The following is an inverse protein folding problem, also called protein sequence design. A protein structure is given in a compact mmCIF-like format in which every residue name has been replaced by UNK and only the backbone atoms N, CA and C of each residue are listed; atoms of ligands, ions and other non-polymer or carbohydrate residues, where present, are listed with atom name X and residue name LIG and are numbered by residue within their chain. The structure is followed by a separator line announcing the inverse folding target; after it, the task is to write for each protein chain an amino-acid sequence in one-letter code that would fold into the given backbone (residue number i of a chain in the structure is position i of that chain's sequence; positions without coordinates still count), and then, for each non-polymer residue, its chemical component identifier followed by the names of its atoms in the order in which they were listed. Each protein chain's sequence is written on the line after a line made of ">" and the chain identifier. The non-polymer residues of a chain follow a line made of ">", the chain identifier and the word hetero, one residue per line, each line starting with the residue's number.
data_IF_459405804633
#
_entry.id   IF_459405804633
#
_cell.length_a   1.000
_cell.length_b   1.000
_cell.length_c   1.000
_cell.angle_alpha   90.00
_cell.angle_beta   90.00
_cell.angle_gamma   90.00
#
_symmetry.space_group_name_H-M   'P 1'
#
loop_
_entity.id
_entity.type
_entity.pdbx_description
1 polymer ?
#
# COMPACT_ATOMS: atom_id res chain seq x y z
N UNK A 1 23.88 5.85 -0.83
CA UNK A 1 23.94 5.03 0.36
C UNK A 1 23.65 3.62 -0.96
N UNK A 2 23.99 2.33 -0.57
CA UNK A 2 23.84 1.33 -1.22
C UNK A 2 22.44 0.47 -1.30
N UNK A 3 21.58 0.08 -2.38
CA UNK A 3 20.25 0.13 -2.03
C UNK A 3 20.62 -1.66 -3.30
N UNK A 4 21.28 -2.20 -2.74
CA UNK A 4 21.36 -3.87 -2.63
C UNK A 4 20.48 -4.50 -1.42
N UNK A 5 18.92 -5.32 -1.98
CA UNK A 5 18.45 -6.12 -1.42
C UNK A 5 18.92 -7.58 -1.20
N UNK A 6 19.31 -8.27 0.09
CA UNK A 6 20.11 -9.56 0.18
C UNK A 6 19.39 -10.09 0.93
N UNK A 7 18.56 -11.46 0.06
CA UNK A 7 17.27 -12.25 0.29
C UNK A 7 17.90 -13.59 0.33
N UNK A 8 19.34 -13.66 -0.13
CA UNK A 8 20.02 -15.16 -0.28
C UNK A 8 20.31 -15.92 1.31
N UNK A 9 20.41 -17.30 1.09
CA UNK A 9 20.60 -18.21 2.15
C UNK A 9 19.14 -18.31 2.96
N UNK A 10 18.17 -18.23 2.63
CA UNK A 10 16.88 -18.31 3.32
C UNK A 10 15.68 -19.86 2.51
N UNK A 11 15.04 -19.70 2.93
CA UNK A 11 14.00 -21.29 2.86
C UNK A 11 12.79 -20.60 1.94
N UNK A 12 13.05 -19.52 1.29
CA UNK A 12 12.07 -19.16 0.21
C UNK A 12 11.62 -19.79 -1.08
N UNK A 13 10.43 -20.97 -1.14
CA UNK A 13 10.21 -21.37 -1.87
C UNK A 13 9.70 -20.85 -3.40
N UNK A 14 8.91 -19.83 -2.96
CA UNK A 14 8.09 -19.27 -4.51
C UNK A 14 8.20 -17.74 -4.31
N UNK A 15 8.19 -16.63 -5.28
CA UNK A 15 8.26 -15.36 -5.10
C UNK A 15 6.68 -15.17 -5.32
N UNK A 16 5.73 -14.72 -5.01
CA UNK A 16 5.07 -14.41 -5.34
C UNK A 16 4.23 -12.79 -6.44
N UNK A 17 3.29 -13.13 -6.69
CA UNK A 17 2.75 -11.51 -7.50
C UNK A 17 2.60 -10.34 -6.69
N UNK A 18 3.61 -9.37 -7.30
CA UNK A 18 3.95 -7.91 -6.46
C UNK A 18 5.03 -8.03 -5.68
N UNK A 19 5.81 -9.18 -5.46
CA UNK A 19 6.56 -8.59 -4.13
C UNK A 19 7.72 -7.87 -3.96
N UNK A 20 7.95 -7.35 -4.92
CA UNK A 20 9.19 -6.36 -5.35
C UNK A 20 8.26 -4.93 -5.73
N UNK A 21 6.86 -4.83 -5.70
CA UNK A 21 6.25 -3.51 -6.25
C UNK A 21 6.25 -2.19 -4.63
N UNK A 22 6.72 -2.64 -3.34
CA UNK A 22 7.04 -1.40 -2.76
C UNK A 22 8.33 -0.68 -2.69
N UNK A 23 9.13 -1.45 -3.37
CA UNK A 23 10.60 -1.14 -3.24
C UNK A 23 11.30 -0.55 -4.96
N UNK A 24 10.44 -0.20 -5.69
CA UNK A 24 10.55 0.67 -7.00
C UNK A 24 11.92 0.93 -7.58
N UNK A 25 13.15 1.57 -6.47
CA UNK A 25 14.26 1.93 -6.50
C UNK A 25 15.62 1.16 -6.43
N UNK A 26 14.88 -0.36 -5.99
CA UNK A 26 16.06 -1.17 -6.46
C UNK A 26 16.83 -1.20 -7.46
N UNK A 27 18.17 -1.06 -7.31
CA UNK A 27 19.15 -1.46 -8.71
C UNK A 27 19.56 -3.23 -8.58
N UNK A 28 19.51 -3.47 -7.03
CA UNK A 28 20.07 -4.92 -7.49
C UNK A 28 19.44 -5.96 -6.08
N UNK A 29 18.92 -7.32 -7.00
CA UNK A 29 18.07 -8.06 -6.18
C UNK A 29 18.49 -9.66 -6.12
N UNK A 30 19.20 -10.09 -4.89
CA UNK A 30 19.93 -11.12 -4.97
C UNK A 30 19.10 -12.22 -4.29
N UNK A 31 18.13 -13.40 -4.58
CA UNK A 31 17.79 -14.24 -4.81
C UNK A 31 18.12 -15.58 -4.56
N UNK A 32 19.19 -15.82 -4.89
CA UNK A 32 20.24 -16.85 -4.76
C UNK A 32 20.49 -17.77 -3.15
N UNK A 33 20.73 -18.81 -3.78
CA UNK A 33 20.68 -19.96 -2.65
C UNK A 33 19.42 -19.97 -1.87
N UNK A 34 18.46 -20.03 -2.55
CA UNK A 34 17.06 -20.26 -1.68
C UNK A 34 16.13 -21.37 -2.43
N UNK A 35 15.46 -21.69 -2.17
CA UNK A 35 14.52 -22.65 -2.47
C UNK A 35 13.50 -22.99 -3.13
N UNK A 36 13.85 -21.89 -4.37
CA UNK A 36 12.27 -21.32 -5.04
C UNK A 36 12.30 -22.18 -6.44
N UNK A 37 10.94 -22.22 -6.21
CA UNK A 37 10.88 -23.21 -7.74
C UNK A 37 9.82 -22.76 -8.49
N UNK A 38 8.85 -22.24 -8.31
CA UNK A 38 8.55 -20.89 -8.97
C UNK A 38 8.60 -19.18 -8.79
N UNK A 39 8.19 -18.21 -9.82
CA UNK A 39 8.44 -17.12 -9.60
C UNK A 39 7.31 -16.32 -10.69
N UNK A 40 6.12 -15.47 -9.93
CA UNK A 40 5.23 -15.26 -10.50
C UNK A 40 5.48 -13.70 -12.10
N UNK A 41 4.74 -14.16 -12.79
CA UNK A 41 4.87 -13.42 -14.10
C UNK A 41 4.49 -12.00 -13.93
N UNK A 42 4.37 -11.21 -12.49
CA UNK A 42 4.25 -9.80 -12.61
C UNK A 42 5.40 -9.55 -11.43
N UNK A 43 6.40 -10.84 -11.05
CA UNK A 43 7.12 -10.11 -9.68
C UNK A 43 7.87 -9.26 -9.82
N UNK A 44 8.34 -8.94 -10.87
CA UNK A 44 9.46 -7.67 -11.27
C UNK A 44 9.05 -6.58 -11.27
N UNK A 45 7.99 -6.60 -11.70
CA UNK A 45 7.08 -5.44 -12.79
C UNK A 45 6.91 -3.98 -11.89
N UNK A 46 7.38 -2.85 -12.33
CA UNK A 46 7.32 -1.21 -12.21
C UNK A 46 9.15 -1.57 -11.42
N UNK A 47 9.85 -2.39 -11.41
CA UNK A 47 11.19 -1.99 -11.12
C UNK A 47 12.41 -1.66 -11.90
N UNK A 48 11.91 -0.57 -12.25
CA UNK A 48 12.55 0.55 -13.44
C UNK A 48 14.51 0.50 -13.24
N UNK A 49 14.58 0.69 -12.30
CA UNK A 49 15.84 0.75 -11.81
C UNK A 49 16.38 -0.60 -11.79
N UNK A 50 16.08 -1.56 -12.17
CA UNK A 50 16.60 -2.83 -11.66
C UNK A 50 18.18 -3.35 -12.59
N UNK A 51 19.37 -3.12 -11.94
CA UNK A 51 20.36 -3.45 -13.34
C UNK A 51 21.03 -5.03 -13.29
N UNK A 52 20.82 -5.23 -11.58
CA UNK A 52 21.63 -6.84 -11.10
C UNK A 52 20.71 -7.69 -10.62
N UNK A 53 20.14 -8.67 -10.84
CA UNK A 53 19.41 -9.85 -10.69
C UNK A 53 20.24 -11.16 -10.00
N UNK A 54 20.29 -12.02 -9.05
CA UNK A 54 21.15 -13.39 -8.66
C UNK A 54 20.23 -14.06 -8.43
N UNK A 55 19.52 -15.32 -9.47
CA UNK A 55 18.20 -16.22 -9.13
C UNK A 55 19.61 -17.72 -9.28
N UNK A 56 20.97 -17.64 -9.06
CA UNK A 56 21.68 -19.05 -9.15
C UNK A 56 21.18 -19.76 -7.57
N UNK A 57 21.31 -21.15 -7.55
CA UNK A 57 21.48 -22.07 -7.09
C UNK A 57 20.10 -21.91 -5.94
N UNK A 58 18.80 -22.17 -7.14
CA UNK A 58 17.50 -22.49 -6.73
C UNK A 58 16.72 -23.98 -7.38
N UNK A 59 16.05 -24.35 -6.79
CA UNK A 59 15.61 -25.40 -7.57
C UNK A 59 13.93 -25.13 -8.67
N UNK A 60 14.74 -24.41 -9.47
CA UNK A 60 13.40 -24.12 -10.48
C UNK A 60 12.65 -24.90 -11.34
N UNK A 61 11.52 -24.85 -11.73
CA UNK A 61 10.58 -25.93 -12.40
C UNK A 61 10.39 -25.37 -13.79
N UNK A 62 11.30 -25.60 -14.62
CA UNK A 62 11.02 -24.94 -15.92
C UNK A 62 9.88 -25.70 -16.76
N UNK A 63 8.83 -25.31 -16.44
CA UNK A 63 7.52 -25.96 -16.80
C UNK A 63 6.79 -24.20 -17.58
N UNK A 64 5.42 -24.82 -18.01
CA UNK A 64 4.79 -23.73 -19.06
C UNK A 64 4.62 -22.48 -17.98
N UNK A 65 4.46 -22.29 -16.68
CA UNK A 65 4.55 -21.49 -15.65
C UNK A 65 5.63 -20.80 -15.19
N UNK A 66 6.74 -20.54 -15.27
CA UNK A 66 8.18 -20.59 -15.75
C UNK A 66 8.75 -19.71 -17.00
N UNK A 67 7.66 -20.02 -18.36
CA UNK A 67 8.10 -19.52 -19.40
C UNK A 67 8.23 -17.88 -19.64
N UNK A 68 7.46 -17.37 -19.28
CA UNK A 68 7.86 -15.80 -18.71
C UNK A 68 9.05 -15.35 -18.60
N UNK A 69 9.88 -15.95 -17.46
CA UNK A 69 11.24 -15.60 -16.61
C UNK A 69 12.24 -15.39 -17.91
N UNK A 70 12.22 -16.84 -18.52
CA UNK A 70 12.78 -17.02 -19.60
C UNK A 70 12.80 -15.73 -20.77
N UNK A 71 12.07 -15.47 -21.63
CA UNK A 71 11.53 -14.64 -21.89
C UNK A 71 11.81 -12.94 -21.61
N UNK A 72 11.75 -12.89 -20.26
CA UNK A 72 12.06 -11.73 -19.58
C UNK A 72 13.70 -11.25 -19.13
N UNK A 73 14.54 -12.54 -18.70
CA UNK A 73 15.28 -12.65 -18.94
C UNK A 73 16.67 -12.26 -20.33
N UNK A 74 16.02 -12.91 -21.40
CA UNK A 74 16.46 -12.70 -22.54
C UNK A 74 16.11 -11.20 -22.81
N UNK A 75 15.25 -11.03 -22.46
CA UNK A 75 15.02 -9.24 -22.57
C UNK A 75 15.79 -8.39 -22.37
N UNK A 76 16.49 -8.68 -21.08
CA UNK A 76 16.83 -8.14 -19.69
C UNK A 76 18.06 -8.64 -19.69
N UNK A 77 19.25 -8.46 -19.83
CA UNK A 77 20.37 -9.35 -19.63
C UNK A 77 21.12 -8.89 -17.83
N UNK A 78 19.81 -9.10 -17.24
CA UNK A 78 20.33 -8.54 -15.71
C UNK A 78 21.12 -9.70 -14.72
N UNK A 79 20.46 -10.78 -15.26
CA UNK A 79 20.83 -11.83 -14.56
C UNK A 79 22.30 -12.07 -14.39
N UNK A 80 22.96 -12.62 -13.88
CA UNK A 80 24.52 -12.50 -13.55
C UNK A 80 24.69 -13.80 -12.64
N UNK A 81 24.00 -14.25 -11.96
CA UNK A 81 24.44 -15.22 -11.27
C UNK A 81 24.33 -16.72 -11.80
N UNK A 82 24.04 -17.24 -13.11
CA UNK A 82 23.28 -18.32 -14.19
C UNK A 82 22.46 -19.19 -13.48
N UNK A 83 21.34 -18.26 -13.30
CA UNK A 83 19.66 -19.75 -13.05
C UNK A 83 19.94 -20.68 -13.79
N UNK A 84 19.79 -22.04 -13.18
CA UNK A 84 19.67 -22.96 -14.41
C UNK A 84 17.90 -24.10 -13.80
N UNK A 85 17.31 -24.79 -14.57
CA UNK A 85 16.29 -25.61 -14.10
C UNK A 85 17.05 -26.69 -13.61
N UNK A 86 16.39 -27.08 -12.77
CA UNK A 86 16.51 -27.83 -12.02
C UNK A 86 15.35 -29.33 -12.28
N UNK A 87 14.21 -28.85 -12.54
CA UNK A 87 13.40 -30.01 -13.31
C UNK A 87 12.38 -28.87 -14.41
N UNK A 88 11.82 -29.87 -15.07
CA UNK A 88 11.90 -31.59 -15.65
C UNK A 88 13.43 -31.63 -15.76
N UNK A 89 13.64 -33.32 -15.82
CA UNK A 89 15.01 -33.64 -16.26
C UNK A 89 15.66 -33.46 -17.52
N UNK A 90 14.62 -32.95 -18.40
CA UNK A 90 14.99 -33.21 -19.81
C UNK A 90 15.55 -31.85 -19.25
N UNK A 91 15.38 -30.59 -18.81
CA UNK A 91 16.26 -29.20 -18.72
C UNK A 91 16.90 -28.99 -17.64
N UNK A 92 16.90 -30.00 -16.87
CA UNK A 92 17.75 -30.15 -15.44
C UNK A 92 19.20 -29.80 -16.03
N UNK A 93 19.91 -28.63 -15.59
CA UNK A 93 20.88 -27.38 -15.37
C UNK A 93 21.28 -27.02 -16.52
N UNK A 94 20.45 -27.09 -17.53
CA UNK A 94 20.18 -25.75 -18.36
C UNK A 94 19.90 -24.62 -17.82
N UNK A 95 20.32 -23.85 -18.13
CA UNK A 95 20.39 -22.20 -18.04
C UNK A 95 18.89 -21.66 -18.64
N UNK A 96 18.14 -20.79 -17.67
CA UNK A 96 17.23 -20.56 -17.56
C UNK A 96 17.13 -19.56 -19.16
N UNK A 97 18.04 -18.02 -19.38
CA UNK A 97 17.77 -17.57 -20.52
C UNK A 97 18.51 -18.25 -21.76
N UNK A 98 19.10 -19.35 -22.04
CA UNK A 98 19.02 -20.14 -23.09
C UNK A 98 17.96 -20.78 -23.52
N UNK A 99 17.00 -20.83 -23.07
CA UNK A 99 15.67 -21.76 -23.24
C UNK A 99 15.09 -21.01 -24.21
N UNK A 100 13.89 -21.85 -25.00
CA UNK A 100 13.01 -20.94 -26.08
C UNK A 100 12.31 -21.71 -25.36
N UNK A 101 10.94 -20.61 -25.93
CA UNK A 101 9.14 -20.78 -25.50
C UNK A 101 8.66 -22.12 -25.63
N UNK A 102 9.10 -22.63 -26.58
CA UNK A 102 8.65 -24.11 -26.94
C UNK A 102 9.46 -25.41 -26.06
N UNK A 103 10.49 -24.65 -25.44
CA UNK A 103 10.72 -26.34 -24.11
C UNK A 103 10.25 -26.09 -23.02
N UNK A 104 9.21 -25.25 -22.69
CA UNK A 104 8.44 -25.34 -21.05
C UNK A 104 7.29 -25.41 -21.87
N UNK A 105 7.04 -27.29 -21.08
CA UNK A 105 6.01 -28.08 -21.68
C UNK A 105 5.32 -28.13 -19.98
N UNK A 106 3.58 -28.25 -19.95
CA UNK A 106 3.07 -28.32 -19.17
C UNK A 106 2.12 -30.27 -19.03
N UNK A 107 2.21 -31.15 -17.98
CA UNK A 107 1.81 -32.42 -18.65
C UNK A 107 0.23 -31.39 -18.84
N UNK A 108 -0.63 -32.23 -19.84
CA UNK A 108 -2.15 -32.77 -20.37
C UNK A 108 -2.56 -33.11 -18.89
N UNK A 109 -3.70 -32.11 -18.21
CA UNK A 109 -4.25 -32.58 -17.22
C UNK A 109 -3.83 -31.82 -15.80
N UNK A 110 -2.74 -31.14 -15.85
CA UNK A 110 -2.57 -29.78 -14.93
C UNK A 110 -3.31 -28.56 -15.60
N UNK A 111 -4.17 -28.64 -16.72
CA UNK A 111 -4.89 -27.57 -17.80
C UNK A 111 -6.13 -27.49 -16.77
N UNK A 112 -6.08 -26.94 -15.64
CA UNK A 112 -7.39 -25.86 -15.32
C UNK A 112 -8.18 -25.45 -16.68
N UNK A 113 -9.30 -25.93 -16.85
CA UNK A 113 -10.09 -25.64 -18.36
C UNK A 113 -10.20 -24.68 -18.91
N UNK A 114 -9.68 -24.34 -19.80
CA UNK A 114 -8.98 -22.93 -20.74
C UNK A 114 -7.69 -22.57 -21.24
N UNK A 115 -7.41 -23.70 -21.96
CA UNK A 115 -7.06 -22.96 -23.37
C UNK A 115 -7.02 -24.25 -24.23
N UNK A 116 -7.72 -24.00 -25.27
CA UNK A 116 -7.30 -24.18 -26.63
C UNK A 116 -8.32 -23.22 -27.64
N UNK A 117 -7.36 -22.27 -27.67
CA UNK A 117 -8.05 -21.03 -28.70
C UNK A 117 -7.29 -19.78 -28.17
N UNK A 118 -5.58 -20.09 -29.14
CA UNK A 118 -4.94 -18.85 -29.07
C UNK A 118 -5.53 -17.49 -29.73
N UNK A 119 -5.49 -16.64 -28.91
CA UNK A 119 -4.80 -14.97 -29.26
C UNK A 119 -6.14 -14.09 -28.95
N UNK A 120 -6.54 -13.93 -27.27
CA UNK A 120 -6.95 -12.80 -26.92
C UNK A 120 -7.54 -13.07 -25.62
N UNK A 121 -6.36 -12.61 -24.65
CA UNK A 121 -6.75 -12.46 -23.37
C UNK A 121 -8.12 -11.49 -22.61
N UNK A 122 -9.31 -11.89 -23.26
CA UNK A 122 -10.32 -11.82 -22.50
C UNK A 122 -10.35 -12.11 -20.94
N UNK A 123 -9.71 -11.37 -19.74
CA UNK A 123 -9.96 -11.56 -18.98
C UNK A 123 -11.07 -12.12 -18.38
N UNK A 124 -11.08 -13.93 -17.10
CA UNK A 124 -12.53 -14.53 -17.27
C UNK A 124 -12.95 -13.23 -16.18
N UNK A 125 -14.46 -13.47 -16.38
CA UNK A 125 -14.93 -12.84 -15.52
C UNK A 125 -14.93 -12.95 -14.41
N UNK A 126 -14.56 -12.50 -12.74
CA UNK A 126 -14.45 -13.09 -11.55
C UNK A 126 -16.16 -13.54 -11.03
N UNK A 127 -16.37 -14.65 -10.98
CA UNK A 127 -17.41 -15.77 -10.80
C UNK A 127 -18.30 -15.29 -10.38
N UNK A 128 -18.27 -13.65 -9.22
CA UNK A 128 -19.23 -13.33 -8.29
C UNK A 128 -19.60 -11.98 -8.78
N UNK A 129 -18.80 -11.78 -10.11
CA UNK A 129 -19.17 -10.70 -10.96
C UNK A 129 -19.96 -10.41 -12.36
N UNK A 130 -20.28 -9.61 -12.90
CA UNK A 130 -20.81 -9.48 -14.20
C UNK A 130 -19.96 -8.80 -14.61
N UNK A 131 -19.50 -9.07 -15.93
CA UNK A 131 -18.36 -8.24 -16.75
C UNK A 131 -19.08 -7.59 -17.75
N UNK A 132 -18.94 -6.64 -18.58
CA UNK A 132 -19.42 -6.41 -19.74
C UNK A 132 -18.32 -4.96 -20.78
N UNK A 133 -18.88 -5.77 -21.87
CA UNK A 133 -17.29 -4.91 -22.69
C UNK A 133 -17.95 -3.74 -23.50
N UNK A 134 -17.27 -2.69 -23.52
CA UNK A 134 -17.22 -1.37 -24.43
C UNK A 134 -16.36 -1.08 -25.19
N UNK A 135 -16.55 0.10 -25.99
CA UNK A 135 -15.35 0.96 -26.31
C UNK A 135 -14.15 0.97 -26.05
N UNK A 136 -14.68 0.95 -24.30
CA UNK A 136 -13.42 1.87 -23.45
C UNK A 136 -12.91 0.74 -22.59
N UNK A 137 -13.26 -0.52 -22.51
CA UNK A 137 -12.72 -1.76 -22.10
C UNK A 137 -13.96 -2.22 -21.67
N UNK A 138 -13.47 -3.03 -19.86
CA UNK A 138 -14.49 -4.31 -19.42
C UNK A 138 -14.98 -3.31 -18.60
N UNK A 139 -16.51 -3.42 -18.39
CA UNK A 139 -17.23 -3.10 -16.84
C UNK A 139 -17.40 -4.28 -16.27
N UNK A 140 -16.45 -3.95 -14.99
CA UNK A 140 -16.62 -5.38 -14.27
C UNK A 140 -18.26 -4.63 -12.58
N UNK A 141 -18.59 -5.77 -12.74
CA UNK A 141 -20.30 -5.18 -12.04
C UNK A 141 -20.68 -6.50 -10.70
N UNK A 142 -19.92 -5.89 -9.91
CA UNK A 142 -19.88 -7.40 -8.28
C UNK A 142 -20.64 -6.71 -7.27
N UNK A 143 -21.80 -5.65 -7.02
CA UNK A 143 -22.72 -5.63 -6.81
C UNK A 143 -23.65 -6.12 -5.65
N UNK A 144 -23.84 -6.24 -5.21
CA UNK A 144 -24.58 -6.99 -3.50
C UNK A 144 -24.32 -8.55 -3.75
N UNK A 145 -23.21 -8.45 -4.07
CA UNK A 145 -22.37 -9.95 -4.45
C UNK A 145 -21.99 -10.45 -2.65
N UNK A 146 -21.69 -10.20 -1.71
CA UNK A 146 -21.63 -10.21 -0.61
C UNK A 146 -20.40 -10.48 -0.35
N UNK A 147 -19.45 -9.64 -0.85
CA UNK A 147 -18.03 -9.60 -1.15
C UNK A 147 -16.78 -8.74 -0.08
N UNK A 148 -16.14 -9.49 0.16
CA UNK A 148 -15.11 -9.36 1.51
C UNK A 148 -13.98 -8.54 1.26
N UNK A 149 -13.76 -8.95 0.02
CA UNK A 149 -12.08 -8.28 -0.53
C UNK A 149 -12.83 -8.03 -2.01
N UNK A 150 -11.75 -7.12 -2.66
CA UNK A 150 -11.92 -6.91 -4.28
C UNK A 150 -11.14 -8.30 -4.94
N UNK A 151 -11.96 -9.40 -5.69
CA UNK A 151 -11.68 -9.59 -6.51
C UNK A 151 -9.77 -9.77 -7.12
N UNK A 152 -9.16 -10.79 -6.89
CA UNK A 152 -7.89 -10.62 -7.62
C UNK A 152 -7.85 -10.37 -9.21
N UNK A 153 -8.98 -11.82 -9.47
CA UNK A 153 -8.63 -11.81 -10.94
C UNK A 153 -9.70 -11.06 -11.55
N UNK A 154 -9.28 -9.76 -11.84
CA UNK A 154 -9.80 -8.79 -12.76
C UNK A 154 -9.27 -8.35 -14.25
N UNK A 155 -10.34 -8.54 -14.97
CA UNK A 155 -9.81 -8.44 -16.47
C UNK A 155 -8.63 -6.82 -16.34
N UNK A 156 -7.62 -6.91 -17.11
CA UNK A 156 -6.67 -6.24 -17.19
C UNK A 156 -7.30 -5.15 -18.04
N UNK A 157 -8.31 -4.70 -19.08
CA UNK A 157 -9.09 -4.39 -19.35
C UNK A 157 -9.91 -2.99 -18.83
N UNK A 158 -10.07 -3.93 -17.26
CA UNK A 158 -11.47 -3.47 -16.70
C UNK A 158 -10.76 -1.67 -16.34
N UNK A 159 -12.13 -0.76 -17.01
CA UNK A 159 -11.72 0.64 -16.95
C UNK A 159 -12.87 1.04 -15.60
N UNK A 160 -14.05 0.09 -15.73
CA UNK A 160 -14.88 0.48 -14.28
C UNK A 160 -15.29 -0.75 -13.56
N UNK A 161 -14.83 -0.70 -12.02
CA UNK A 161 -14.89 -1.65 -11.34
C UNK A 161 -16.26 -1.02 -10.17
N UNK A 162 -17.80 -1.57 -10.20
CA UNK A 162 -18.58 -1.69 -9.65
C UNK A 162 -18.90 -2.27 -8.44
N UNK A 163 -18.75 -2.26 -6.95
CA UNK A 163 -18.81 -3.06 -6.08
C UNK A 163 -19.35 -2.67 -4.97
N UNK A 164 -20.55 -1.65 -5.35
CA UNK A 164 -21.49 -0.89 -4.22
C UNK A 164 -22.23 -1.99 -3.65
N UNK A 165 -22.60 -2.00 -2.07
CA UNK A 165 -23.39 -2.72 -1.47
C UNK A 165 -23.03 -4.41 -1.07
N UNK A 166 -21.58 -4.03 -0.72
CA UNK A 166 -21.02 -5.32 -0.32
C UNK A 166 -20.42 -4.99 1.01
N UNK A 167 -19.69 -6.18 1.49
CA UNK A 167 -19.12 -6.26 2.97
C UNK A 167 -17.78 -5.89 3.03
N UNK A 168 -17.04 -4.89 1.99
CA UNK A 168 -15.73 -4.45 2.49
C UNK A 168 -15.10 -3.99 3.13
N UNK A 169 -14.15 -4.52 4.69
CA UNK A 169 -13.77 -3.76 5.37
C UNK A 169 -12.36 -3.16 5.08
N UNK A 170 -12.06 -3.55 4.38
CA UNK A 170 -10.91 -2.54 4.11
C UNK A 170 -10.17 -2.48 2.64
N UNK A 171 -9.81 -1.30 2.37
CA UNK A 171 -8.59 -1.37 1.05
C UNK A 171 -7.33 -1.48 1.04
N UNK A 172 -6.58 -2.41 0.60
CA UNK A 172 -5.21 -3.22 0.55
C UNK A 172 -4.28 -2.18 -0.01
N UNK A 173 -2.95 -1.93 0.13
CA UNK A 173 -1.88 -1.56 -0.69
C UNK A 173 -1.08 -2.66 -1.13
N UNK A 174 -1.81 -3.47 -1.89
CA UNK A 174 -1.59 -4.91 -2.68
C UNK A 174 -1.17 -4.39 -4.06
N UNK A 175 -1.23 -3.13 -4.15
CA UNK A 175 -0.87 -3.48 -5.49
C UNK A 175 -1.53 -3.55 -7.12
N UNK A 176 -3.05 -3.84 -6.44
CA UNK A 176 -3.92 -4.33 -7.42
C UNK A 176 -4.54 -3.27 -8.36
N UNK A 177 -4.53 -2.00 -7.85
CA UNK A 177 -5.20 -1.43 -8.77
C UNK A 177 -4.19 -0.45 -9.58
N UNK A 178 -3.07 -0.66 -9.36
CA UNK A 178 -1.49 -0.63 -9.97
C UNK A 178 -1.86 -1.53 -11.74
N UNK A 179 -1.90 -2.60 -11.57
CA UNK A 179 -2.40 -3.45 -12.27
C UNK A 179 -3.44 -3.38 -13.65
N UNK A 180 -4.02 -2.16 -13.56
CA UNK A 180 -5.13 -2.05 -13.65
C UNK A 180 -5.29 -1.01 -15.10
N UNK A 181 -4.23 -0.52 -16.26
CA UNK A 181 -3.66 0.70 -16.73
C UNK A 181 -5.26 1.62 -17.09
N UNK A 182 -6.40 1.06 -17.26
CA UNK A 182 -7.82 1.86 -18.16
C UNK A 182 -8.45 1.70 -16.66
N UNK A 183 -8.22 1.34 -15.35
CA UNK A 183 -9.43 2.20 -14.37
C UNK A 183 -9.50 3.31 -14.67
N UNK A 184 -10.60 3.89 -14.49
CA UNK A 184 -11.23 4.87 -14.26
C UNK A 184 -12.15 5.59 -13.37
N UNK A 185 -13.11 4.23 -13.10
CA UNK A 185 -13.79 4.18 -12.14
C UNK A 185 -14.43 3.12 -10.89
N UNK A 186 -13.92 3.68 -9.78
CA UNK A 186 -14.27 2.78 -8.70
C UNK A 186 -15.75 3.33 -7.70
N UNK A 187 -16.40 1.94 -7.86
CA UNK A 187 -17.57 2.38 -6.67
C UNK A 187 -17.51 1.48 -5.62
N UNK A 188 -17.64 1.90 -4.40
CA UNK A 188 -17.19 0.93 -3.14
C UNK A 188 -18.23 1.61 -1.98
N UNK A 189 -19.23 2.21 -2.77
CA UNK A 189 -20.52 3.04 -1.68
C UNK A 189 -21.06 1.78 -1.19
N UNK A 190 -21.74 2.17 0.30
CA UNK A 190 -22.75 1.32 1.24
C UNK A 190 -21.51 -0.30 1.34
N UNK A 191 -20.37 -0.03 1.92
CA UNK A 191 -19.83 -1.32 2.34
C UNK A 191 -19.20 -0.78 3.49
N UNK A 192 -18.87 -1.50 3.94
CA UNK A 192 -18.31 -1.59 5.62
C UNK A 192 -16.63 -1.02 5.93
N UNK A 193 -16.33 -0.14 5.05
CA UNK A 193 -14.96 0.59 4.54
C UNK A 193 -14.44 0.90 6.53
N UNK A 194 -13.45 0.47 7.06
CA UNK A 194 -13.45 1.55 8.36
C UNK A 194 -11.90 1.72 7.89
N UNK A 195 -10.75 1.39 7.41
CA UNK A 195 -9.47 2.11 6.95
C UNK A 195 -9.24 1.81 5.38
N UNK A 196 -8.43 2.29 4.65
CA UNK A 196 -7.47 2.22 3.40
C UNK A 196 -5.98 2.57 3.41
N UNK A 197 -5.37 1.80 3.38
CA UNK A 197 -4.19 1.48 3.66
C UNK A 197 -3.54 2.71 2.94
N UNK A 198 -2.35 3.03 3.37
CA UNK A 198 -1.58 4.06 2.52
C UNK A 198 -1.38 3.95 1.46
N UNK A 199 -1.31 4.66 0.57
CA UNK A 199 -0.51 4.54 -1.17
C UNK A 199 -1.84 3.15 -1.80
N UNK A 200 -2.62 2.41 -0.94
CA UNK A 200 -3.75 1.75 -1.65
C UNK A 200 -3.99 1.74 -3.30
N UNK A 201 -4.31 3.37 -3.65
CA UNK A 201 -4.45 3.65 -5.15
C UNK A 201 -3.38 3.68 -5.86
N UNK A 202 -1.81 3.41 -5.23
CA UNK A 202 -0.79 3.76 -6.16
C UNK A 202 -0.28 3.03 -7.62
N UNK A 203 -0.33 3.91 -8.26
CA UNK A 203 -0.19 3.50 -10.36
C UNK A 203 -1.21 3.53 -10.51
N UNK A 204 -2.64 4.27 -9.71
CA UNK A 204 -3.81 3.89 -10.59
C UNK A 204 -4.33 5.24 -10.80
N UNK A 205 -2.75 5.64 -12.14
CA UNK A 205 -2.79 7.06 -12.38
C UNK A 205 -3.92 7.94 -13.32
N UNK A 206 -4.87 6.86 -14.11
CA UNK A 206 -5.87 7.00 -14.89
C UNK A 206 -7.70 7.18 -14.17
N UNK A 207 -7.35 6.94 -12.83
CA UNK A 207 -8.53 6.97 -12.01
C UNK A 207 -9.36 8.06 -12.00
N UNK A 208 -10.57 9.04 -12.38
CA UNK A 208 -11.07 9.82 -12.25
C UNK A 208 -12.32 9.81 -11.70
N UNK A 209 -13.07 8.69 -11.24
CA UNK A 209 -14.24 8.90 -10.26
C UNK A 209 -14.11 7.61 -8.96
N UNK A 210 -14.41 8.04 -7.99
CA UNK A 210 -13.86 7.13 -6.61
C UNK A 210 -15.41 7.28 -6.18
N UNK A 211 -15.77 6.50 -5.67
CA UNK A 211 -17.35 6.69 -5.06
C UNK A 211 -17.29 5.89 -3.21
N UNK A 212 -17.05 6.86 -2.58
CA UNK A 212 -17.08 6.12 -1.06
C UNK A 212 -17.85 6.69 -0.02
N UNK A 213 -19.66 6.89 -0.82
CA UNK A 213 -20.28 7.12 0.03
C UNK A 213 -20.63 5.95 1.49
N UNK A 214 -21.69 6.73 2.20
CA UNK A 214 -22.25 5.57 3.15
C UNK A 214 -20.90 4.05 3.66
N UNK A 215 -20.07 4.50 3.77
CA UNK A 215 -18.75 3.72 4.70
C UNK A 215 -18.97 3.84 6.25
N UNK A 216 -17.70 3.66 6.46
CA UNK A 216 -17.08 3.80 8.08
C UNK A 216 -15.80 4.46 8.22
N UNK A 217 -15.55 5.30 7.17
CA UNK A 217 -13.77 5.74 7.40
C UNK A 217 -14.27 7.26 8.35
N UNK A 218 -13.60 6.64 9.87
CA UNK A 218 -13.34 7.77 10.71
C UNK A 218 -12.41 8.69 10.72
N UNK A 219 -11.00 8.02 10.34
CA UNK A 219 -9.55 8.85 10.00
C UNK A 219 -9.28 8.67 8.53
N UNK A 220 -9.07 10.22 8.01
CA UNK A 220 -8.39 10.54 6.88
C UNK A 220 -6.68 10.48 6.98
N UNK A 221 -6.22 10.13 6.36
CA UNK A 221 -4.69 10.68 5.86
C UNK A 221 -4.31 11.26 4.39
N UNK A 222 -3.72 11.75 4.05
CA UNK A 222 -3.38 12.19 2.84
C UNK A 222 -3.00 11.32 1.91
N UNK A 223 -1.97 10.24 2.38
CA UNK A 223 -1.81 8.97 1.67
C UNK A 223 -2.62 7.83 1.15
N UNK A 224 -3.90 8.06 1.86
CA UNK A 224 -4.91 7.26 1.08
C UNK A 224 -5.18 7.23 0.11
N UNK A 225 -5.13 8.52 -0.39
CA UNK A 225 -5.39 8.95 -1.68
C UNK A 225 -3.94 9.39 -2.56
N UNK A 226 -3.23 8.66 -2.16
CA UNK A 226 -1.80 9.03 -3.22
C UNK A 226 -2.04 8.18 -4.20
N UNK A 227 -1.49 9.05 -5.79
CA UNK A 227 -1.79 8.70 -6.63
C UNK A 227 -2.58 8.71 -7.85
N UNK A 228 -4.10 9.67 -6.91
CA UNK A 228 -5.10 9.65 -7.54
C UNK A 228 -5.05 11.11 -7.81
N UNK A 229 -3.91 11.27 -9.05
CA UNK A 229 -3.83 12.64 -9.79
C UNK A 229 -4.67 13.32 -10.44
N UNK A 230 -5.72 12.41 -11.61
CA UNK A 230 -6.69 12.75 -12.23
C UNK A 230 -8.09 12.42 -11.81
N UNK A 231 -8.46 12.46 -10.58
CA UNK A 231 -9.45 12.26 -9.69
C UNK A 231 -10.79 13.62 -9.91
N UNK A 232 -11.62 13.53 -10.93
CA UNK A 232 -12.54 14.23 -11.13
C UNK A 232 -13.93 14.27 -10.63
N UNK A 233 -14.74 13.14 -9.91
CA UNK A 233 -15.36 12.89 -9.02
C UNK A 233 -15.15 11.97 -8.10
N UNK A 234 -14.87 12.56 -6.63
CA UNK A 234 -15.02 12.33 -5.36
C UNK A 234 -15.63 12.20 -4.48
N UNK A 235 -16.60 11.01 -3.66
CA UNK A 235 -17.36 10.96 -2.62
C UNK A 235 -17.28 10.64 -1.54
N UNK A 236 -17.52 11.21 -0.37
CA UNK A 236 -17.49 10.65 1.14
C UNK A 236 -18.74 11.24 1.71
N UNK A 237 -19.77 11.20 1.47
CA UNK A 237 -20.99 11.21 2.16
C UNK A 237 -21.29 10.11 2.88
N UNK A 238 -22.08 10.50 4.33
CA UNK A 238 -22.34 9.53 5.18
C UNK A 238 -20.95 8.69 5.87
N UNK A 239 -19.81 9.03 5.83
CA UNK A 239 -19.15 8.58 6.84
C UNK A 239 -18.59 9.26 7.99
N UNK A 240 -18.31 8.73 9.03
CA UNK A 240 -17.76 9.10 10.56
C UNK A 240 -17.17 9.34 10.73
N UNK A 241 -16.46 10.80 9.60
CA UNK A 241 -15.14 11.29 9.54
C UNK A 241 -14.80 11.85 10.87
N UNK A 242 -14.27 11.89 11.69
CA UNK A 242 -13.94 12.57 12.76
C UNK A 242 -13.05 13.74 12.61
N UNK A 243 -13.31 15.46 12.38
CA UNK A 243 -12.59 15.90 11.62
C UNK A 243 -11.54 17.04 12.96
N UNK A 244 -10.30 16.36 13.08
CA UNK A 244 -9.07 16.84 14.35
C UNK A 244 -8.68 17.32 13.34
N UNK A 245 -7.55 18.04 13.85
CA UNK A 245 -6.32 19.24 12.87
C UNK A 245 -5.60 17.98 12.11
N UNK A 246 -5.49 16.66 12.42
CA UNK A 246 -5.01 15.93 11.23
C UNK A 246 -5.82 15.92 9.88
N UNK A 247 -7.15 16.60 10.06
CA UNK A 247 -7.92 15.92 9.02
C UNK A 247 -7.96 17.52 8.12
N UNK A 248 -7.58 18.23 8.83
CA UNK A 248 -7.44 19.84 8.00
C UNK A 248 -7.16 19.78 6.59
N UNK A 249 -5.88 18.84 6.08
CA UNK A 249 -5.58 18.74 5.17
C UNK A 249 -6.58 18.87 4.05
N UNK A 250 -7.76 17.51 4.49
CA UNK A 250 -9.11 17.30 3.88
C UNK A 250 -9.74 18.67 3.32
N UNK A 251 -9.93 19.37 3.91
CA UNK A 251 -10.61 20.54 3.25
C UNK A 251 -10.07 21.28 2.48
N UNK A 252 -8.88 21.68 2.35
CA UNK A 252 -8.23 22.30 1.12
C UNK A 252 -7.90 21.71 0.28
N UNK A 253 -7.86 20.03 0.15
CA UNK A 253 -7.36 19.34 -0.84
C UNK A 253 -9.07 18.94 -1.46
N UNK A 254 -9.97 18.92 -1.03
CA UNK A 254 -11.78 18.71 -1.53
C UNK A 254 -11.89 20.38 -2.36
N UNK A 255 -11.67 21.35 -1.58
CA UNK A 255 -12.04 22.70 -1.73
C UNK A 255 -11.44 22.86 -3.16
N UNK A 256 -10.01 23.02 -3.68
CA UNK A 256 -9.38 23.37 -4.44
C UNK A 256 -10.01 23.03 -5.51
N UNK A 257 -10.06 21.47 -5.22
CA UNK A 257 -10.42 19.98 -6.39
C UNK A 257 -11.92 19.97 -6.61
N UNK A 258 -12.71 21.33 -6.06
CA UNK A 258 -13.89 21.09 -6.12
C UNK A 258 -14.21 19.61 -5.91
N UNK A 259 -14.26 18.39 -4.95
CA UNK A 259 -14.49 17.47 -4.75
C UNK A 259 -15.57 16.56 -3.62
N UNK A 260 -15.87 16.21 -3.71
CA UNK A 260 -17.08 15.42 -2.40
C UNK A 260 -17.33 17.02 -1.51
N UNK A 261 -18.67 17.34 -2.06
CA UNK A 261 -19.47 18.52 -1.59
C UNK A 261 -20.09 18.09 -0.74
N UNK A 262 -20.46 17.05 -0.39
CA UNK A 262 -21.43 16.08 0.60
C UNK A 262 -20.66 15.90 2.03
N UNK A 263 -19.14 16.33 1.95
CA UNK A 263 -18.17 15.23 3.22
C UNK A 263 -18.71 16.34 4.18
N UNK A 264 -19.34 15.58 5.33
CA UNK A 264 -19.27 16.30 6.44
C UNK A 264 -18.13 15.72 7.79
N UNK A 265 -18.68 16.72 8.71
CA UNK A 265 -17.79 15.59 10.34
C UNK A 265 -18.80 15.23 10.55
N UNK A 266 -18.61 13.86 11.37
CA UNK A 266 -19.47 13.45 12.03
C UNK A 266 -19.03 13.72 13.74
N UNK A 267 -18.03 13.86 13.85
CA UNK A 267 -17.28 14.50 14.84
C UNK A 267 -15.98 15.36 15.01
N UNK A 268 -15.45 16.03 15.74
CA UNK A 268 -15.86 16.15 17.54
C UNK A 268 -17.53 16.98 17.15
N UNK A 269 -17.80 17.01 18.29
CA UNK A 269 -19.73 17.80 18.84
C UNK A 269 -19.64 18.94 18.05
N UNK A 270 -18.69 19.97 18.20
CA UNK A 270 -18.89 21.33 18.11
C UNK A 270 -19.03 21.39 15.92
N UNK A 271 -18.40 20.54 15.63
CA UNK A 271 -17.84 20.07 14.28
C UNK A 271 -19.25 19.51 13.32
N UNK A 272 -19.72 18.58 13.82
CA UNK A 272 -20.87 17.73 13.87
C UNK A 272 -21.84 18.12 12.76
N UNK A 273 -21.73 17.41 11.47
CA UNK A 273 -22.52 17.68 10.14
C UNK A 273 -22.12 19.30 9.73
N UNK A 274 -20.81 20.01 9.96
CA UNK A 274 -20.26 20.93 9.20
C UNK A 274 -19.67 20.13 8.26
N UNK A 275 -19.56 20.87 6.85
CA UNK A 275 -19.18 21.03 5.63
C UNK A 275 -17.96 21.12 5.39
N UNK A 276 -16.68 20.02 5.00
CA UNK A 276 -15.60 20.12 5.22
C UNK A 276 -14.69 21.19 4.24
N UNK A 277 -15.09 20.95 3.32
CA UNK A 277 -14.71 21.99 2.15
C UNK A 277 -14.83 23.22 2.50
N UNK A 278 -15.80 23.50 3.09
CA UNK A 278 -16.62 25.00 3.63
C UNK A 278 -15.54 25.64 5.07
N UNK A 279 -15.23 24.07 5.78
CA UNK A 279 -14.26 24.59 7.02
C UNK A 279 -12.69 25.31 6.61
N UNK A 280 -12.39 26.15 7.46
CA UNK A 280 -11.18 26.94 8.03
C UNK A 280 -9.80 25.92 8.41
N UNK A 281 -9.13 26.14 7.97
CA UNK A 281 -7.07 25.42 9.02
C UNK A 281 -8.15 25.18 10.30
N UNK A 282 -8.43 26.44 10.94
CA UNK A 282 -8.39 27.17 12.38
C UNK A 282 -9.59 26.15 13.05
N UNK A 283 -10.32 25.81 12.40
CA UNK A 283 -11.50 24.78 12.82
C UNK A 283 -11.38 23.64 13.08
N UNK A 284 -10.48 23.07 12.69
CA UNK A 284 -9.19 21.65 13.24
C UNK A 284 -8.83 21.87 14.05
N UNK A 285 -9.42 21.63 15.78
CA UNK A 285 -8.63 21.90 16.71
C UNK A 285 -8.13 20.02 16.84
N UNK A 286 -6.33 20.16 17.37
CA UNK A 286 -6.61 18.89 17.90
C UNK A 286 -6.83 19.49 19.81
N UNK A 287 -7.47 18.83 20.28
CA UNK A 287 -7.39 18.71 21.76
C UNK A 287 -6.56 18.35 21.91
N UNK A 288 -5.48 18.40 23.51
CA UNK A 288 -4.35 17.84 23.96
C UNK A 288 -4.25 15.77 24.14
N UNK A 289 -5.23 15.78 23.70
CA UNK A 289 -5.36 14.43 23.15
C UNK A 289 -4.99 13.63 21.70
N UNK A 290 -4.46 14.92 21.26
CA UNK A 290 -3.87 14.84 19.57
C UNK A 290 -2.51 14.92 19.28
N UNK A 291 -1.65 15.49 20.15
CA UNK A 291 -0.01 15.15 20.06
C UNK A 291 -0.12 14.57 19.66
N UNK A 292 -0.77 13.16 19.72
CA UNK A 292 -0.49 11.88 19.26
C UNK A 292 -0.23 11.38 18.09
N UNK A 293 0.72 11.98 17.08
CA UNK A 293 0.71 11.74 16.16
C UNK A 293 1.92 10.85 15.21
N UNK A 294 1.58 9.85 14.42
CA UNK A 294 2.73 8.52 14.32
C UNK A 294 4.01 8.84 13.94
N UNK A 295 4.50 9.85 13.63
CA UNK A 295 6.03 9.89 12.94
C UNK A 295 7.25 10.98 13.53
N UNK A 296 7.06 11.80 14.80
CA UNK A 296 8.01 12.30 15.21
C UNK A 296 9.14 11.27 15.67
N UNK A 297 10.80 11.79 14.75
CA UNK A 297 11.94 10.96 15.34
C UNK A 297 13.03 11.62 16.22
N UNK A 298 12.73 12.77 16.75
CA UNK A 298 13.87 13.29 17.38
C UNK A 298 12.95 14.71 18.11
N UNK A 299 13.25 15.07 19.37
CA UNK A 299 12.50 16.10 20.11
C UNK A 299 13.62 17.11 20.38
N UNK A 300 14.06 18.26 20.17
CA UNK A 300 15.03 19.38 20.68
C UNK A 300 14.42 20.23 21.84
N UNK A 301 15.26 20.65 23.08
CA UNK A 301 14.67 21.63 23.73
C UNK A 301 14.33 22.84 23.07
N UNK A 302 14.91 23.17 22.43
CA UNK A 302 14.69 24.92 21.42
C UNK A 302 13.50 24.24 20.90
N UNK A 303 12.82 23.26 20.32
CA UNK A 303 11.69 22.88 19.40
C UNK A 303 10.35 23.39 20.66
N UNK A 304 10.46 23.26 21.80
CA UNK A 304 9.11 23.60 22.84
C UNK A 304 9.23 24.28 23.92
N UNK A 305 10.83 24.43 24.02
CA UNK A 305 10.97 25.40 24.95
C UNK A 305 10.40 26.76 25.31
N UNK A 306 9.68 27.54 24.15
CA UNK A 306 8.73 28.30 24.25
C UNK A 306 7.46 28.00 24.63
N UNK A 307 6.84 26.87 24.77
CA UNK A 307 5.41 26.71 25.31
C UNK A 307 5.76 27.11 26.46
N UNK A 308 5.66 27.79 27.23
CA UNK A 308 5.53 27.82 28.46
C UNK A 308 4.53 27.64 29.83
N UNK A 309 2.97 28.30 28.66
CA UNK A 309 1.93 27.59 29.24
C UNK A 309 1.72 26.59 28.99
N UNK A 310 2.00 25.62 28.30
CA UNK A 310 2.03 23.71 28.15
C UNK A 310 1.24 23.32 29.63
N UNK A 311 0.23 22.76 29.98
CA UNK A 311 0.15 21.86 30.80
C UNK A 311 -0.12 20.51 30.17
N UNK A 312 -0.21 19.98 29.20
CA UNK A 312 -0.35 18.57 28.75
C UNK A 312 0.43 18.38 27.19
N UNK A 313 1.21 17.71 27.16
CA UNK A 313 2.11 17.80 25.57
C UNK A 313 2.23 15.73 25.57
N UNK A 314 1.28 15.46 24.40
CA UNK A 314 1.01 14.11 23.89
C UNK A 314 2.20 14.27 22.95
N UNK A 315 3.13 13.02 22.30
CA UNK A 315 3.64 12.59 21.66
C UNK A 315 4.00 11.26 21.10
N UNK A 316 2.56 10.39 21.90
CA UNK A 316 2.25 8.99 21.47
C UNK A 316 2.40 8.88 20.17
N UNK A 317 2.32 7.49 19.89
CA UNK A 317 2.10 7.35 18.06
C UNK A 317 3.33 8.41 17.40
N UNK A 318 4.40 7.77 17.13
CA UNK A 318 5.61 8.89 16.88
C UNK A 318 6.81 7.70 16.03
N UNK A 319 7.57 8.34 15.84
CA UNK A 319 9.14 7.33 15.70
C UNK A 319 9.91 7.49 16.56
N UNK A 320 10.16 8.53 17.47
CA UNK A 320 11.08 9.25 18.24
C UNK A 320 11.92 7.95 18.99
N UNK A 321 13.40 8.34 18.94
CA UNK A 321 14.27 7.03 19.46
C UNK A 321 14.99 7.41 20.80
N UNK A 322 15.29 8.80 20.90
CA UNK A 322 15.99 9.17 21.67
C UNK A 322 15.11 10.21 22.53
N UNK A 323 15.07 10.86 23.97
CA UNK A 323 14.13 12.03 24.37
C UNK A 323 16.03 11.93 25.35
N UNK A 324 16.07 13.71 25.08
CA UNK A 324 17.52 14.02 25.80
C UNK A 324 17.10 14.92 27.33
N UNK A 325 17.69 14.76 28.26
CA UNK A 325 17.28 15.39 29.88
C UNK A 325 16.71 16.27 29.81
N UNK A 326 17.23 17.23 28.50
CA UNK A 326 16.83 18.97 28.83
C UNK A 326 15.69 19.13 27.42
N UNK A 327 15.48 18.07 27.19
CA UNK A 327 14.49 18.55 25.90
C UNK A 327 12.76 19.24 26.55
N UNK A 328 12.74 19.18 27.49
CA UNK A 328 11.62 19.49 28.33
C UNK A 328 11.74 21.35 29.32
N UNK A 329 12.93 21.23 29.27
CA UNK A 329 13.46 22.85 30.08
C UNK A 329 12.45 23.75 29.55
N UNK A 330 12.03 24.67 30.12
CA UNK A 330 10.94 25.78 30.29
C UNK A 330 9.82 25.59 30.00
N UNK A 331 9.36 24.25 29.62
CA UNK A 331 7.70 24.30 30.25
C UNK A 331 7.51 24.12 31.53
N UNK A 332 7.30 24.78 32.62
CA UNK A 332 7.49 25.75 33.72
C UNK A 332 5.77 24.71 34.25
N UNK A 333 4.54 24.66 33.11
CA UNK A 333 3.20 24.84 33.66
C UNK A 333 3.11 23.37 33.57
N UNK A 334 3.72 22.20 32.80
CA UNK A 334 3.76 21.06 32.05
C UNK A 334 3.51 20.02 33.00
N UNK A 335 2.32 19.30 33.49
CA UNK A 335 1.65 18.37 34.43
C UNK A 335 1.35 17.13 33.96
N UNK A 336 1.26 16.97 32.24
CA UNK A 336 1.21 15.62 32.04
C UNK A 336 1.88 15.73 30.50
N UNK A 337 2.44 14.08 30.79
CA UNK A 337 3.76 13.90 29.51
C UNK A 337 3.11 12.65 29.02
N UNK A 338 3.17 12.44 27.49
CA UNK A 338 2.14 11.23 27.36
C UNK A 338 3.48 10.52 25.78
N UNK A 339 4.07 9.80 25.80
CA UNK A 339 4.96 8.73 24.35
C UNK A 339 5.08 7.57 24.70
N UNK A 340 3.87 7.28 24.34
CA UNK A 340 3.21 5.87 24.10
C UNK A 340 3.75 5.90 22.48
N UNK A 341 4.05 4.31 21.81
CA UNK A 341 3.93 3.76 20.56
C UNK A 341 5.23 4.65 19.65
N UNK A 342 6.31 5.07 20.26
CA UNK A 342 7.52 5.60 19.31
C UNK A 342 8.52 4.41 19.40
N UNK A 343 10.13 4.81 18.88
CA UNK A 343 10.94 4.00 19.53
C UNK A 343 11.90 4.03 20.25
N UNK A 344 11.64 4.44 21.34
CA UNK A 344 12.91 5.07 22.18
C UNK A 344 13.17 3.69 22.72
N UNK A 345 14.75 3.67 22.89
CA UNK A 345 15.41 2.97 23.27
C UNK A 345 16.12 2.90 24.79
N UNK A 346 16.11 3.87 25.52
CA UNK A 346 16.23 4.36 26.65
C UNK A 346 15.13 5.82 27.13
N UNK A 347 15.41 5.55 28.44
CA UNK A 347 14.52 7.05 29.22
C UNK A 347 15.61 7.40 30.29
N UNK A 348 16.31 8.50 30.51
CA UNK A 348 17.43 8.62 31.40
C UNK A 348 16.38 9.26 32.13
N UNK A 349 16.37 8.09 33.73
CA UNK A 349 15.82 9.39 34.70
C UNK A 349 17.22 9.30 35.45
N UNK A 350 16.98 10.84 35.77
CA UNK A 350 17.72 11.73 36.86
C UNK A 350 17.67 10.61 37.77
N UNK A 351 18.49 10.34 38.71
CA UNK A 351 18.57 10.01 40.16
C UNK A 351 18.83 11.54 41.05
N UNK A 352 17.45 11.83 41.11
CA UNK A 352 17.41 13.46 41.97
C UNK A 352 17.40 13.06 42.89
N UNK A 353 18.46 13.61 43.69
CA UNK A 353 18.39 13.84 45.18
C UNK A 353 18.28 13.13 46.67
N UNK A 354 19.08 12.79 47.02
CA UNK A 354 19.60 12.76 48.75
C UNK A 354 19.81 10.86 49.50
N UNK A 355 20.84 11.38 49.67
CA UNK A 355 21.49 10.80 51.37
C UNK A 355 22.79 11.39 51.53
N UNK A 356 23.04 12.10 51.99
CA UNK A 356 24.59 12.70 52.92
C UNK A 356 25.00 11.09 53.61
N UNK A 357 26.33 10.84 52.91
CA UNK A 357 27.44 9.84 53.71
C UNK A 357 28.46 10.83 53.91
N UNK A 358 28.69 11.06 55.51
CA UNK A 358 30.36 11.12 56.09
C UNK A 358 30.90 12.07 55.16
#
# INVERSE_FOLDING_TARGET
>A
MCTSRRLEQNEITEVGAGAFVAIKVVARIDLSNNKIVKIAADAFNGLTRLTSLHLGRNPFTCDCSLRWLAAYLRKNPIETSGAKCDSPKRLARKRIDALRDENFKCKPGEETEGDRGSCGATGACPAACACEWDARGVRVACARAGQNDVPRDLPMATHALLMSDNNLRQIKSDGLFGRLPDLNKLDFRNNGITEIEDNAFDGAANMQELLLDGNHLATVTDKMFFGLHSLVTFTLSGNPIHCSCHVGWLAGWLRTRRLAPGAACASPANLRGANIPHLELTDFKCTGKYLESNEITSLEPEQIRHLTQLTRLDLSNNKIDVLHNNTFDGLTKLSTLIVSYNRLRCVQVSLSQGYPKG
#
